data_IF_693446244475
#
_entry.id   IF_693446244475
#
_cell.length_a   1.000
_cell.length_b   1.000
_cell.length_c   1.000
_cell.angle_alpha   90.00
_cell.angle_beta   90.00
_cell.angle_gamma   90.00
#
_symmetry.space_group_name_H-M   'P 1'
#
loop_
_entity.id
_entity.type
_entity.pdbx_description
1 polymer ?
#
# COMPACT_ATOMS: atom_id res chain seq x y z
N UNK A 1 39.63 35.18 -22.81
CA UNK A 1 38.72 34.13 -21.53
C UNK A 1 37.76 34.55 -21.40
N UNK A 2 36.67 34.25 -21.88
CA UNK A 2 35.09 34.27 -21.75
C UNK A 2 34.39 33.86 -20.73
N UNK A 3 34.30 33.98 -19.86
CA UNK A 3 33.38 33.71 -18.34
C UNK A 3 32.49 33.10 -19.02
N UNK A 4 32.11 32.02 -18.78
CA UNK A 4 30.85 31.43 -18.79
C UNK A 4 29.72 31.41 -18.14
N UNK A 5 28.32 31.45 -18.06
CA UNK A 5 27.26 31.70 -17.26
C UNK A 5 27.37 31.02 -16.13
N UNK A 6 27.27 31.40 -14.76
CA UNK A 6 27.14 30.65 -13.58
C UNK A 6 26.19 30.13 -13.58
N UNK A 7 25.60 29.37 -13.18
CA UNK A 7 24.48 28.66 -12.85
C UNK A 7 23.98 28.25 -11.85
N UNK A 8 23.35 29.27 -11.26
CA UNK A 8 22.81 29.38 -10.01
C UNK A 8 22.05 28.00 -9.71
N UNK A 9 22.13 27.88 -8.43
CA UNK A 9 22.33 26.76 -7.71
C UNK A 9 19.92 26.20 -7.81
N UNK A 10 20.09 25.12 -8.49
CA UNK A 10 18.73 24.60 -8.41
C UNK A 10 18.25 24.76 -6.84
N UNK A 11 17.34 25.50 -6.27
CA UNK A 11 16.68 25.33 -5.49
C UNK A 11 15.36 24.23 -5.21
N UNK A 12 16.08 23.30 -4.41
CA UNK A 12 15.30 22.25 -4.00
C UNK A 12 14.37 22.88 -3.07
N UNK A 13 13.26 22.31 -3.61
CA UNK A 13 11.58 22.56 -2.86
C UNK A 13 11.76 21.76 -2.03
N UNK A 14 11.75 22.13 -0.56
CA UNK A 14 10.93 21.75 0.39
C UNK A 14 9.83 21.02 0.65
N UNK A 15 9.76 19.93 0.11
CA UNK A 15 8.40 19.27 -0.21
C UNK A 15 8.08 18.25 1.29
N UNK A 16 6.31 19.07 1.45
CA UNK A 16 6.01 18.25 2.47
C UNK A 16 5.51 16.60 2.15
N UNK A 17 5.69 15.87 2.72
CA UNK A 17 5.41 14.08 2.59
C UNK A 17 4.18 13.98 2.39
N UNK A 18 3.87 13.69 1.46
CA UNK A 18 2.31 12.74 1.47
C UNK A 18 2.30 12.30 2.33
N UNK A 19 1.49 11.78 3.07
CA UNK A 19 1.27 10.87 4.56
C UNK A 19 1.47 9.53 3.61
N UNK A 20 2.02 8.41 4.03
CA UNK A 20 1.62 6.96 3.48
C UNK A 20 0.55 6.22 4.05
N UNK A 21 -0.47 6.86 4.38
CA UNK A 21 -1.67 6.20 5.49
C UNK A 21 -2.55 5.61 4.58
N UNK A 22 -1.91 4.42 3.84
CA UNK A 22 -3.02 3.70 3.11
C UNK A 22 -4.32 2.94 3.47
N UNK A 23 -5.54 3.48 3.24
CA UNK A 23 -6.93 3.65 3.74
C UNK A 23 -7.28 4.73 4.40
N UNK A 24 -6.60 5.45 4.80
CA UNK A 24 -7.21 6.67 5.68
C UNK A 24 -7.43 7.74 4.67
N UNK A 25 -8.63 8.19 4.56
CA UNK A 25 -9.59 9.45 3.66
C UNK A 25 -9.57 10.81 4.30
N UNK A 26 -8.41 11.76 3.81
CA UNK A 26 -8.25 12.55 4.16
C UNK A 26 -9.26 13.74 3.73
N UNK A 27 -9.86 14.74 4.33
CA UNK A 27 -10.20 15.92 3.44
C UNK A 27 -9.35 17.51 3.59
N UNK A 28 -8.39 17.87 2.99
CA UNK A 28 -7.91 18.72 2.80
C UNK A 28 -6.55 18.12 3.91
N UNK A 29 -6.06 18.64 5.20
CA UNK A 29 -5.22 18.08 6.21
C UNK A 29 -6.09 17.47 7.19
N UNK A 30 -7.89 17.56 7.63
CA UNK A 30 -8.34 16.73 8.45
C UNK A 30 -8.42 15.36 8.19
N UNK A 31 -8.58 14.79 9.44
CA UNK A 31 -8.70 13.10 9.12
C UNK A 31 -10.19 12.87 9.60
N UNK A 32 -11.03 12.22 8.99
CA UNK A 32 -12.06 12.02 8.94
C UNK A 32 -12.11 10.61 9.74
N UNK A 33 -12.84 11.05 11.61
CA UNK A 33 -13.42 10.14 12.88
C UNK A 33 -14.65 9.48 12.96
N UNK A 34 -14.62 8.39 12.90
CA UNK A 34 -16.36 7.58 12.37
C UNK A 34 -16.48 7.33 13.88
N UNK A 35 -18.06 7.80 13.52
CA UNK A 35 -18.69 7.88 14.95
C UNK A 35 -20.49 6.97 14.77
N UNK A 36 -20.54 5.85 15.49
CA UNK A 36 -22.06 5.20 15.58
C UNK A 36 -21.84 4.32 14.84
N UNK A 37 -20.94 3.32 14.67
CA UNK A 37 -20.53 2.26 14.07
C UNK A 37 -21.25 0.97 15.06
N UNK A 38 -22.06 0.22 15.23
CA UNK A 38 -22.21 -0.72 16.45
C UNK A 38 -21.88 -1.74 15.42
N UNK A 39 -21.44 -2.62 16.92
CA UNK A 39 -20.96 -4.03 16.71
C UNK A 39 -19.10 -4.37 15.98
N UNK A 40 -18.68 -5.46 16.52
CA UNK A 40 -17.36 -6.07 16.33
C UNK A 40 -18.14 -7.28 15.62
N UNK A 41 -17.63 -7.23 14.08
CA UNK A 41 -18.00 -8.93 13.82
C UNK A 41 -17.39 -9.81 13.88
N UNK A 42 -17.06 -10.71 13.65
CA UNK A 42 -16.24 -12.23 13.59
C UNK A 42 -15.36 -12.43 12.82
N UNK A 43 -15.66 -11.23 11.43
CA UNK A 43 -14.91 -11.09 9.71
C UNK A 43 -13.60 -10.39 10.04
N UNK A 44 -13.49 -9.57 11.03
CA UNK A 44 -12.71 -8.60 12.34
C UNK A 44 -11.62 -9.19 12.80
N UNK A 45 -11.77 -10.80 12.98
CA UNK A 45 -10.42 -11.69 13.48
C UNK A 45 -9.75 -12.17 12.61
N UNK A 46 -10.29 -12.71 11.32
CA UNK A 46 -9.90 -12.92 10.37
C UNK A 46 -9.21 -11.41 9.54
N UNK A 47 -9.80 -10.87 9.40
CA UNK A 47 -9.11 -9.33 8.69
C UNK A 47 -7.72 -9.16 9.53
N UNK A 48 -8.51 -8.94 10.94
CA UNK A 48 -7.06 -8.42 11.69
C UNK A 48 -5.79 -9.42 11.82
N UNK A 49 -6.00 -11.02 11.93
CA UNK A 49 -4.42 -11.39 11.44
C UNK A 49 -4.01 -11.54 10.21
N UNK A 50 -4.91 -11.46 9.19
CA UNK A 50 -4.34 -10.78 7.82
C UNK A 50 -3.45 -9.59 7.85
N UNK A 51 -4.02 -8.28 8.67
CA UNK A 51 -3.43 -7.22 8.54
C UNK A 51 -1.85 -7.31 9.58
N UNK A 52 -1.97 -7.81 10.84
CA UNK A 52 -0.70 -8.38 11.69
C UNK A 52 0.61 -8.11 11.01
N UNK A 53 1.85 -6.89 11.40
CA UNK A 53 2.95 -7.23 10.94
C UNK A 53 3.73 -8.72 10.94
N UNK A 54 4.81 -8.60 9.98
CA UNK A 54 4.93 -10.31 10.09
C UNK A 54 5.67 -10.97 11.18
N UNK A 55 6.28 -9.92 12.27
CA UNK A 55 6.75 -10.28 13.19
C UNK A 55 5.85 -10.31 14.57
N UNK A 56 4.78 -9.75 14.40
CA UNK A 56 3.69 -9.82 15.47
C UNK A 56 3.04 -11.13 15.30
N UNK A 57 3.01 -11.46 13.50
CA UNK A 57 2.21 -12.73 13.25
C UNK A 57 2.93 -13.80 13.97
N UNK A 58 3.90 -14.14 13.60
CA UNK A 58 4.79 -15.23 14.41
C UNK A 58 5.42 -15.17 16.05
N UNK A 59 5.01 -13.99 16.27
CA UNK A 59 4.88 -13.73 17.75
C UNK A 59 3.73 -14.77 18.31
N UNK A 60 2.83 -14.21 17.73
CA UNK A 60 1.37 -14.56 18.20
C UNK A 60 1.31 -16.12 18.10
N UNK A 61 1.32 -16.69 16.75
CA UNK A 61 1.19 -18.28 16.77
C UNK A 61 2.50 -18.37 17.46
N UNK A 62 3.46 -18.60 17.44
CA UNK A 62 4.33 -19.02 18.70
C UNK A 62 3.73 -18.76 20.45
N UNK A 63 3.15 -17.87 20.45
CA UNK A 63 2.71 -17.85 21.40
C UNK A 63 1.35 -19.04 22.00
N UNK A 64 0.68 -18.99 20.49
CA UNK A 64 -0.39 -19.96 20.99
C UNK A 64 -0.54 -21.31 21.00
N UNK A 65 0.74 -21.40 20.21
CA UNK A 65 1.77 -22.95 19.87
C UNK A 65 1.96 -23.19 21.61
N UNK A 66 2.39 -22.20 22.35
CA UNK A 66 3.34 -22.49 23.72
C UNK A 66 1.87 -22.63 24.76
N UNK A 67 0.87 -21.91 24.63
CA UNK A 67 -0.08 -22.01 25.43
C UNK A 67 -0.93 -22.94 25.34
N UNK A 68 -0.73 -23.99 24.26
CA UNK A 68 -1.79 -25.00 23.78
C UNK A 68 -1.23 -26.34 24.25
N UNK A 69 0.61 -25.89 24.42
CA UNK A 69 1.42 -26.78 25.18
C UNK A 69 1.12 -27.00 26.73
N UNK A 70 1.38 -25.83 26.79
CA UNK A 70 1.07 -25.43 28.49
C UNK A 70 0.14 -26.33 29.21
N UNK A 71 -0.87 -25.75 28.18
CA UNK A 71 -2.73 -26.74 28.44
C UNK A 71 -2.35 -28.09 28.42
N UNK A 72 -2.32 -28.38 27.76
CA UNK A 72 -2.07 -30.53 27.79
C UNK A 72 -1.08 -30.71 28.93
N UNK A 73 0.19 -30.42 28.50
CA UNK A 73 1.12 -30.32 29.69
C UNK A 73 0.48 -30.42 30.94
N UNK A 74 -0.35 -29.63 31.24
CA UNK A 74 -0.65 -29.80 32.65
C UNK A 74 -2.01 -30.69 32.70
N UNK A 75 -2.66 -30.67 31.45
CA UNK A 75 -3.56 -31.98 31.16
C UNK A 75 -3.14 -33.49 31.74
N UNK A 76 -1.91 -33.68 31.30
CA UNK A 76 -1.13 -34.77 31.71
C UNK A 76 -0.51 -35.01 32.96
N UNK A 77 -0.23 -33.42 33.32
CA UNK A 77 0.10 -33.68 34.64
C UNK A 77 -1.03 -34.32 35.75
N UNK A 78 -1.96 -33.57 36.06
CA UNK A 78 -3.11 -34.14 36.65
C UNK A 78 -3.15 -35.62 37.05
N UNK A 79 -2.70 -36.22 36.31
CA UNK A 79 -3.22 -37.85 36.47
C UNK A 79 -1.55 -38.22 36.48
N UNK A 80 -1.47 -38.93 37.69
CA UNK A 80 -0.18 -39.40 37.69
C UNK A 80 0.01 -40.63 36.81
N UNK A 81 1.13 -41.02 35.96
CA UNK A 81 1.26 -41.97 35.39
C UNK A 81 0.59 -42.48 33.78
N UNK A 82 0.41 -41.16 33.77
CA UNK A 82 -0.13 -40.54 32.33
C UNK A 82 0.60 -40.81 30.79
N UNK A 83 2.04 -40.53 31.53
CA UNK A 83 3.20 -40.52 30.74
C UNK A 83 4.03 -41.71 31.01
N UNK A 84 4.48 -42.55 30.67
CA UNK A 84 5.28 -43.28 30.64
C UNK A 84 6.87 -43.06 30.48
N UNK A 85 7.99 -42.98 31.03
CA UNK A 85 9.46 -42.82 31.80
C UNK A 85 9.27 -40.98 31.32
N UNK A 86 8.26 -40.64 32.19
CA UNK A 86 8.34 -39.10 32.62
C UNK A 86 8.60 -39.27 34.29
N UNK A 87 9.73 -38.10 34.19
CA UNK A 87 10.08 -38.32 35.76
C UNK A 87 8.88 -37.64 36.79
N UNK A 88 8.61 -38.60 37.62
CA UNK A 88 7.84 -38.18 38.86
C UNK A 88 7.75 -37.01 39.23
N UNK A 89 6.53 -36.23 39.15
CA UNK A 89 6.26 -34.74 39.61
C UNK A 89 6.99 -33.52 39.20
N UNK A 90 7.96 -34.31 38.05
CA UNK A 90 8.79 -32.94 37.32
C UNK A 90 7.79 -32.39 36.00
N UNK A 91 7.22 -31.44 36.04
CA UNK A 91 6.43 -30.62 35.25
C UNK A 91 6.90 -30.38 33.84
N UNK A 92 8.37 -30.24 33.45
CA UNK A 92 8.96 -29.69 32.16
C UNK A 92 8.93 -31.25 31.63
N UNK A 93 8.78 -32.23 31.74
CA UNK A 93 8.84 -33.60 30.97
C UNK A 93 7.30 -33.57 30.23
N UNK A 94 6.40 -33.38 31.17
CA UNK A 94 4.83 -33.01 30.38
C UNK A 94 4.60 -31.65 29.56
N UNK A 95 5.65 -30.65 29.52
CA UNK A 95 5.97 -29.87 28.73
C UNK A 95 6.31 -30.41 27.16
N UNK A 96 7.38 -31.07 27.23
CA UNK A 96 8.27 -31.68 26.12
C UNK A 96 7.63 -32.71 25.53
N UNK A 97 6.85 -33.54 26.41
CA UNK A 97 6.02 -34.75 26.24
C UNK A 97 4.77 -34.21 25.48
N UNK A 98 4.11 -33.10 25.05
CA UNK A 98 3.21 -32.83 24.75
C UNK A 98 3.80 -31.45 23.87
N UNK A 99 5.28 -30.92 23.48
CA UNK A 99 5.84 -30.25 22.43
C UNK A 99 5.97 -31.57 21.17
N UNK A 100 6.31 -32.47 21.80
CA UNK A 100 6.44 -33.52 20.99
C UNK A 100 5.50 -34.49 20.07
N UNK A 101 4.15 -34.45 21.40
CA UNK A 101 2.87 -35.04 20.57
C UNK A 101 2.58 -33.99 19.42
N UNK A 102 2.43 -32.92 20.20
CA UNK A 102 1.50 -31.66 19.06
C UNK A 102 2.30 -31.51 18.06
N UNK A 103 3.60 -31.62 18.13
CA UNK A 103 4.40 -31.42 16.63
C UNK A 103 4.30 -32.21 15.68
N UNK A 104 3.44 -33.72 15.95
CA UNK A 104 4.06 -34.96 15.77
C UNK A 104 5.24 -35.61 15.76
N UNK A 105 6.07 -35.32 16.43
CA UNK A 105 7.58 -35.50 16.25
C UNK A 105 7.93 -36.79 16.52
N UNK A 106 7.36 -37.16 18.25
CA UNK A 106 7.24 -38.24 18.83
C UNK A 106 8.53 -39.05 18.98
N UNK A 107 9.23 -38.46 19.53
CA UNK A 107 10.55 -38.99 19.76
C UNK A 107 10.68 -40.98 20.10
N UNK A 108 9.68 -40.83 20.81
CA UNK A 108 9.19 -42.42 21.74
C UNK A 108 9.65 -43.15 22.78
N UNK A 109 10.15 -42.17 23.15
CA UNK A 109 10.78 -42.27 24.37
C UNK A 109 10.02 -42.16 25.49
N UNK A 110 9.06 -41.19 25.80
CA UNK A 110 8.22 -40.75 26.32
C UNK A 110 6.80 -41.06 25.52
N UNK A 111 5.45 -41.69 26.10
CA UNK A 111 4.21 -42.22 25.47
C UNK A 111 3.25 -42.22 26.27
N UNK A 112 1.72 -42.44 26.19
CA UNK A 112 0.79 -42.87 26.86
C UNK A 112 1.09 -43.67 27.49
N UNK A 113 1.09 -43.88 29.20
CA UNK A 113 0.94 -44.88 29.94
C UNK A 113 -0.10 -45.14 30.66
N UNK A 114 -1.10 -44.47 30.16
CA UNK A 114 -2.32 -44.89 30.75
C UNK A 114 -3.90 -44.33 29.68
N UNK A 115 -4.99 -45.15 29.45
CA UNK A 115 -6.06 -45.35 28.67
C UNK A 115 -6.10 -43.45 28.70
N UNK A 116 -6.06 -42.67 30.08
CA UNK A 116 -6.09 -41.41 30.48
C UNK A 116 -5.35 -40.54 29.45
N UNK A 117 -3.67 -40.88 29.35
CA UNK A 117 -2.84 -40.39 28.36
C UNK A 117 -3.01 -40.70 27.45
N UNK A 118 -3.51 -41.59 26.70
CA UNK A 118 -4.00 -41.96 25.21
C UNK A 118 -5.06 -40.91 24.72
N UNK A 119 -6.36 -40.88 25.67
CA UNK A 119 -7.12 -40.14 25.41
C UNK A 119 -6.47 -38.57 24.89
N UNK A 120 -5.93 -38.10 26.47
CA UNK A 120 -5.41 -36.26 26.51
C UNK A 120 -4.42 -36.35 25.00
N UNK A 121 -3.72 -37.77 24.79
CA UNK A 121 -2.64 -37.41 23.48
C UNK A 121 -3.05 -37.17 22.26
N UNK A 122 -4.26 -38.42 22.07
CA UNK A 122 -5.10 -38.60 20.96
C UNK A 122 -6.20 -36.85 20.40
N UNK A 123 -6.41 -36.29 21.92
CA UNK A 123 -7.26 -34.84 21.31
C UNK A 123 -6.44 -33.85 21.01
N UNK A 124 -5.07 -34.01 21.67
CA UNK A 124 -4.23 -33.24 21.50
C UNK A 124 -3.27 -33.12 19.87
N UNK A 125 -3.34 -34.61 19.10
CA UNK A 125 -2.67 -34.77 17.93
C UNK A 125 -4.16 -33.96 17.07
N UNK A 126 -4.81 -34.44 17.28
CA UNK A 126 -6.13 -33.64 16.56
C UNK A 126 -6.13 -32.22 16.80
N UNK A 127 -6.31 -31.69 17.58
CA UNK A 127 -6.01 -30.01 17.88
C UNK A 127 -4.85 -29.64 17.59
N UNK A 128 -3.38 -30.20 17.21
CA UNK A 128 -1.94 -29.49 16.50
C UNK A 128 -2.19 -29.87 15.32
N UNK A 129 -3.10 -30.98 14.60
CA UNK A 129 -3.50 -31.15 13.07
C UNK A 129 -4.19 -29.83 12.69
N UNK A 130 -4.95 -29.25 13.63
CA UNK A 130 -5.79 -28.34 13.06
C UNK A 130 -5.42 -26.94 13.01
N UNK A 131 -4.38 -26.86 14.60
CA UNK A 131 -3.41 -25.78 14.34
C UNK A 131 -2.74 -25.59 13.84
N UNK A 132 -2.03 -26.89 12.65
CA UNK A 132 -0.88 -27.01 11.35
C UNK A 132 -1.67 -26.59 10.24
N UNK A 133 -2.70 -26.93 9.85
CA UNK A 133 -3.19 -26.45 8.70
C UNK A 133 -4.33 -25.19 9.16
N UNK A 134 -4.86 -24.42 10.30
CA UNK A 134 -5.07 -23.34 10.56
C UNK A 134 -3.67 -22.14 9.92
N UNK A 135 -2.97 -22.59 10.44
CA UNK A 135 -1.34 -21.33 10.46
C UNK A 135 -1.33 -21.60 8.95
N UNK A 136 -1.12 -22.53 8.21
CA UNK A 136 -0.70 -22.89 6.90
C UNK A 136 -1.45 -22.35 5.86
N UNK A 137 -3.19 -22.30 6.25
CA UNK A 137 -3.81 -21.53 5.51
C UNK A 137 -3.85 -20.23 5.66
N UNK A 138 -3.36 -19.45 6.53
CA UNK A 138 -3.27 -18.13 7.21
C UNK A 138 -1.83 -17.94 6.43
N UNK A 139 -0.74 -18.39 6.78
CA UNK A 139 0.57 -18.11 5.74
C UNK A 139 0.42 -18.07 4.65
N UNK A 140 -0.36 -18.98 3.68
CA UNK A 140 -0.68 -18.81 2.63
C UNK A 140 -1.52 -17.33 1.59
N UNK A 141 -2.81 -17.60 2.95
CA UNK A 141 -3.65 -15.81 2.34
C UNK A 141 -2.53 -14.85 2.68
N UNK A 142 -1.41 -14.26 3.69
CA UNK A 142 -0.72 -13.78 3.52
C UNK A 142 0.33 -13.55 2.55
N UNK A 143 0.51 -14.35 2.28
CA UNK A 143 1.66 -14.68 1.04
C UNK A 143 1.39 -14.22 -0.18
N UNK A 144 -0.29 -14.59 -0.67
CA UNK A 144 -0.74 -14.29 -1.27
C UNK A 144 -1.59 -13.06 -1.79
N UNK A 145 -1.57 -12.29 -1.06
CA UNK A 145 -2.14 -11.04 -0.85
C UNK A 145 -1.15 -10.35 -1.79
N UNK A 146 -1.58 -9.64 -2.77
CA UNK A 146 -1.13 -8.70 -3.98
C UNK A 146 -0.85 -7.25 -3.09
N UNK A 147 0.66 -7.27 -3.34
CA UNK A 147 1.05 -5.64 -2.73
C UNK A 147 1.22 -4.76 -4.32
N UNK A 148 0.13 -3.76 -4.28
CA UNK A 148 0.90 -2.91 -5.45
C UNK A 148 1.78 -2.36 -5.13
N UNK A 149 3.24 -2.15 -6.02
CA UNK A 149 4.26 -1.32 -5.96
C UNK A 149 3.40 -0.17 -7.18
N UNK A 150 2.27 0.31 -6.66
CA UNK A 150 2.68 1.31 -7.84
C UNK A 150 3.07 2.18 -6.55
N UNK A 151 3.89 3.37 -7.46
CA UNK A 151 4.63 4.90 -7.09
C UNK A 151 3.33 5.97 -7.46
N UNK A 152 3.40 7.00 -6.67
CA UNK A 152 2.58 8.01 -7.21
C UNK A 152 3.91 9.18 -7.11
N UNK A 153 3.83 10.24 -7.78
CA UNK A 153 4.64 11.86 -7.61
C UNK A 153 4.05 11.97 -6.02
N UNK A 154 4.98 13.11 -5.18
CA UNK A 154 5.07 13.22 -4.20
C UNK A 154 3.85 14.38 -4.01
N UNK A 155 3.40 15.19 -5.63
CA UNK A 155 2.85 16.28 -5.18
C UNK A 155 2.12 16.04 -7.20
N UNK A 156 1.18 17.34 -7.43
CA UNK A 156 0.81 17.14 -8.28
C UNK A 156 1.37 18.51 -8.83
N UNK A 157 1.27 19.11 -10.26
CA UNK A 157 1.36 20.37 -11.09
C UNK A 157 0.51 20.74 -11.86
N UNK A 158 0.36 22.00 -11.67
CA UNK A 158 -0.33 22.84 -12.83
C UNK A 158 0.22 23.51 -13.67
N UNK A 159 0.68 23.06 -15.20
CA UNK A 159 1.52 24.16 -16.18
C UNK A 159 0.77 24.05 -17.83
N UNK A 160 1.35 24.97 -18.30
CA UNK A 160 0.46 25.40 -19.86
C UNK A 160 1.06 23.70 -20.28
N UNK A 161 0.10 22.85 -20.96
CA UNK A 161 0.68 21.63 -21.86
C UNK A 161 -0.04 22.27 -23.27
N UNK A 162 0.50 21.64 -24.35
CA UNK A 162 -0.43 22.50 -25.60
C UNK A 162 -0.52 23.68 -25.91
N UNK A 163 -0.43 24.86 -25.12
CA UNK A 163 -1.32 26.10 -24.58
C UNK A 163 -1.93 26.33 -23.73
N UNK A 164 -2.64 24.92 -23.08
CA UNK A 164 -4.00 24.61 -22.19
C UNK A 164 -3.41 24.63 -20.49
N UNK A 165 -3.83 24.87 -19.66
CA UNK A 165 -3.72 24.67 -18.27
C UNK A 165 -3.88 23.18 -18.13
N UNK A 166 -2.51 22.68 -18.05
CA UNK A 166 -3.16 21.53 -17.42
C UNK A 166 -2.76 20.57 -16.21
N UNK A 167 -3.35 20.09 -15.24
CA UNK A 167 -3.21 19.38 -14.12
C UNK A 167 -2.28 17.91 -14.46
N UNK A 168 -1.20 17.85 -14.03
CA UNK A 168 -0.01 16.54 -14.39
C UNK A 168 0.22 16.11 -13.11
N UNK A 169 0.20 14.50 -12.87
CA UNK A 169 0.93 14.07 -12.12
C UNK A 169 1.44 12.91 -12.39
N UNK A 170 2.30 11.68 -11.41
CA UNK A 170 2.63 10.90 -12.44
C UNK A 170 2.48 9.95 -11.20
N UNK A 171 2.71 8.47 -12.41
CA UNK A 171 2.57 7.14 -11.71
C UNK A 171 3.51 6.07 -12.08
N UNK A 172 3.84 5.31 -11.39
CA UNK A 172 5.20 4.89 -11.54
C UNK A 172 4.98 2.72 -11.20
N UNK A 173 5.35 2.10 -12.37
CA UNK A 173 5.53 0.60 -11.41
C UNK A 173 6.99 0.35 -11.13
N UNK A 174 6.88 0.61 -9.25
CA UNK A 174 8.46 0.15 -8.72
C UNK A 174 8.36 -1.15 -9.46
N UNK A 175 7.73 -2.34 -9.84
CA UNK A 175 8.01 -3.75 -10.16
C UNK A 175 8.39 -3.62 -11.71
N UNK A 176 9.33 -4.24 -11.61
CA UNK A 176 9.96 -4.67 -13.47
C UNK A 176 9.04 -5.59 -14.61
N UNK A 177 7.91 -5.71 -13.36
CA UNK A 177 6.29 -6.76 -14.66
C UNK A 177 5.42 -5.51 -15.17
N UNK A 178 4.38 -6.37 -15.64
CA UNK A 178 3.36 -5.77 -16.37
C UNK A 178 2.36 -5.10 -15.24
N UNK A 179 1.44 -4.20 -15.33
CA UNK A 179 0.42 -4.18 -15.15
C UNK A 179 -0.92 -4.22 -16.27
N UNK A 180 -1.41 -5.67 -16.67
CA UNK A 180 -2.25 -5.19 -18.02
C UNK A 180 -3.70 -4.66 -17.67
N UNK A 181 -4.11 -4.44 -18.56
CA UNK A 181 -5.63 -3.20 -18.33
C UNK A 181 -5.86 -2.18 -17.51
N UNK A 182 -4.35 -1.29 -17.08
CA UNK A 182 -4.09 -0.64 -16.11
C UNK A 182 -5.34 0.55 -16.27
N UNK A 183 -6.40 1.33 -15.54
CA UNK A 183 -7.04 2.35 -15.83
C UNK A 183 -6.79 2.97 -14.32
N UNK A 184 -6.81 4.45 -14.75
CA UNK A 184 -6.41 5.49 -13.76
C UNK A 184 -7.65 6.68 -13.93
N UNK A 185 -8.15 6.74 -12.45
CA UNK A 185 -9.46 7.36 -11.82
C UNK A 185 -8.96 8.87 -11.12
N UNK A 186 -9.40 10.05 -11.31
CA UNK A 186 -8.89 10.76 -10.40
C UNK A 186 -10.50 11.70 -10.22
N UNK A 187 -10.17 12.16 -8.98
CA UNK A 187 -11.07 12.55 -8.77
C UNK A 187 -10.98 13.70 -7.51
N UNK A 188 -11.60 15.35 -7.86
CA UNK A 188 -10.84 16.25 -6.84
C UNK A 188 -12.54 16.67 -5.96
N UNK A 189 -12.11 16.40 -4.68
CA UNK A 189 -12.89 16.47 -3.60
C UNK A 189 -12.94 18.06 -3.07
N UNK A 190 -14.31 18.84 -2.73
CA UNK A 190 -13.98 20.48 -2.22
C UNK A 190 -14.78 20.83 -1.73
N UNK A 191 -15.52 21.33 -0.96
CA UNK A 191 -16.29 22.07 -0.42
C UNK A 191 -17.44 23.17 -0.63
N UNK A 192 -18.55 23.24 -1.23
CA UNK A 192 -18.95 24.34 -1.86
C UNK A 192 -19.87 24.92 -1.05
N UNK A 193 -20.25 26.15 -1.21
CA UNK A 193 -21.35 26.75 -0.57
C UNK A 193 -22.29 26.79 -1.99
N UNK A 194 -23.93 26.56 -1.61
CA UNK A 194 -24.90 26.44 -2.48
C UNK A 194 -25.58 27.87 -2.46
N UNK A 195 -26.12 28.55 -3.13
CA UNK A 195 -26.96 29.41 -3.51
C UNK A 195 -27.98 29.59 -2.74
N UNK A 196 -28.35 28.83 -1.63
CA UNK A 196 -29.50 28.61 -0.48
C UNK A 196 -27.96 28.66 0.64
N UNK A 197 -27.16 29.31 0.79
CA UNK A 197 -26.52 29.41 1.69
C UNK A 197 -25.59 28.54 2.30
N UNK A 198 -25.88 26.64 2.25
CA UNK A 198 -25.55 25.02 2.66
C UNK A 198 -24.17 25.13 2.02
N UNK A 199 -23.26 24.06 3.26
CA UNK A 199 -22.30 23.57 2.84
C UNK A 199 -22.37 22.33 2.43
N UNK A 200 -21.55 21.90 1.72
CA UNK A 200 -21.27 20.73 1.07
C UNK A 200 -20.48 20.06 0.66
N UNK A 201 -19.77 18.60 0.67
CA UNK A 201 -18.58 18.44 0.21
C UNK A 201 -19.25 17.55 -1.44
N UNK A 202 -18.69 18.20 -2.30
CA UNK A 202 -18.87 17.56 -3.64
C UNK A 202 -17.77 16.77 -4.31
N UNK A 203 -17.81 15.48 -4.96
CA UNK A 203 -16.95 14.59 -5.24
C UNK A 203 -17.05 15.27 -7.28
N UNK A 204 -15.73 15.71 -7.89
CA UNK A 204 -16.05 15.58 -9.18
C UNK A 204 -14.89 14.92 -9.82
N UNK A 205 -15.35 13.76 -10.66
CA UNK A 205 -14.40 12.98 -11.52
C UNK A 205 -13.58 14.23 -12.67
N UNK A 206 -12.68 13.66 -12.77
CA UNK A 206 -12.17 14.43 -13.66
C UNK A 206 -12.04 13.99 -15.07
N UNK A 207 -12.09 14.36 -15.94
CA UNK A 207 -11.93 13.82 -17.45
C UNK A 207 -10.51 13.98 -17.60
N UNK A 208 -9.61 12.54 -18.06
CA UNK A 208 -8.17 12.16 -18.34
C UNK A 208 -7.71 12.13 -19.44
N UNK A 209 -6.74 13.10 -20.36
CA UNK A 209 -6.67 12.68 -21.49
C UNK A 209 -6.12 11.14 -22.31
N UNK A 210 -5.49 10.28 -20.71
CA UNK A 210 -5.89 8.71 -21.36
C UNK A 210 -6.42 8.45 -19.86
N UNK A 211 -7.19 7.50 -19.83
CA UNK A 211 -8.12 7.11 -18.63
C UNK A 211 -7.49 5.73 -18.92
N UNK A 212 -6.61 4.62 -19.70
CA UNK A 212 -6.94 3.53 -20.01
C UNK A 212 -5.44 3.40 -20.71
N UNK A 213 -4.64 1.95 -20.30
CA UNK A 213 -3.57 1.78 -21.02
C UNK A 213 -3.37 0.16 -20.65
N UNK A 214 -3.40 -0.80 -21.63
CA UNK A 214 -3.10 -1.98 -22.38
C UNK A 214 -2.38 -2.69 -21.10
N UNK A 215 -1.08 -2.06 -21.10
CA UNK A 215 0.30 -2.08 -20.65
C UNK A 215 0.73 -0.95 -19.93
N UNK A 216 0.88 -0.78 -18.43
CA UNK A 216 1.71 -0.12 -17.72
C UNK A 216 2.91 -0.72 -17.30
N UNK A 217 4.04 -0.76 -17.77
CA UNK A 217 5.33 -1.05 -17.26
C UNK A 217 6.61 0.09 -16.60
N UNK A 218 6.35 0.87 -16.67
CA UNK A 218 7.21 1.71 -16.37
C UNK A 218 6.65 3.12 -15.24
N UNK A 219 6.21 4.19 -16.56
CA UNK A 219 6.02 5.67 -16.03
C UNK A 219 4.43 5.59 -16.44
N UNK A 220 3.86 6.53 -16.19
CA UNK A 220 2.09 7.37 -16.95
C UNK A 220 2.17 8.55 -16.17
N UNK A 221 2.17 9.56 -16.91
CA UNK A 221 1.82 10.89 -16.52
C UNK A 221 0.71 11.05 -16.90
N UNK A 222 -0.36 11.11 -15.70
CA UNK A 222 -1.63 11.36 -15.91
C UNK A 222 -2.13 12.82 -16.36
N UNK A 223 -2.90 13.28 -17.31
CA UNK A 223 -2.87 14.61 -17.72
C UNK A 223 -4.84 14.72 -17.64
N UNK A 224 -5.11 16.05 -17.25
CA UNK A 224 -6.29 16.75 -16.89
C UNK A 224 -6.29 17.89 -16.99
N UNK A 225 -6.81 18.17 -18.48
CA UNK A 225 -6.97 19.40 -19.33
C UNK A 225 -7.53 20.46 -18.31
N UNK A 226 -7.70 22.00 -18.33
CA UNK A 226 -8.18 22.72 -17.09
C UNK A 226 -8.77 23.63 -17.92
N UNK A 227 -10.34 23.18 -18.85
CA UNK A 227 -11.06 23.70 -19.44
C UNK A 227 -12.50 24.72 -18.79
N UNK A 228 -13.36 25.08 -19.04
CA UNK A 228 -13.98 25.84 -19.18
C UNK A 228 -15.28 24.54 -17.68
N UNK A 229 -14.89 23.24 -18.26
CA UNK A 229 -15.96 22.26 -17.82
C UNK A 229 -15.29 21.94 -16.63
N UNK A 230 -13.89 22.00 -16.34
CA UNK A 230 -12.94 21.75 -15.30
C UNK A 230 -13.49 22.06 -13.85
N UNK A 231 -13.30 21.94 -12.79
CA UNK A 231 -13.83 22.27 -11.85
C UNK A 231 -12.50 23.23 -11.17
N UNK A 232 -11.07 22.56 -11.06
CA UNK A 232 -10.14 23.98 -11.80
C UNK A 232 -10.12 25.00 -12.39
N UNK A 233 -11.27 25.21 -13.46
CA UNK A 233 -11.15 26.51 -13.83
C UNK A 233 -11.53 27.91 -13.12
N UNK A 234 -10.72 28.49 -13.74
CA UNK A 234 -10.72 29.81 -12.66
C UNK A 234 -10.21 29.81 -11.20
N UNK A 235 -9.49 28.91 -10.73
CA UNK A 235 -9.10 28.25 -9.30
C UNK A 235 -7.90 29.05 -9.31
N UNK A 236 -7.58 29.48 -8.19
CA UNK A 236 -6.33 29.76 -7.55
C UNK A 236 -5.99 28.57 -6.37
N UNK A 237 -4.58 29.03 -6.38
CA UNK A 237 -3.95 28.06 -4.40
C UNK A 237 -4.69 28.37 -3.77
N UNK A 238 -4.88 30.00 -3.43
CA UNK A 238 -5.92 30.03 -2.34
C UNK A 238 -7.33 29.42 -2.23
N UNK A 239 -7.68 29.58 -3.15
CA UNK A 239 -9.29 28.62 -3.65
C UNK A 239 -9.58 27.21 -3.20
N UNK A 240 -8.42 26.58 -3.99
CA UNK A 240 -8.07 25.43 -3.21
C UNK A 240 -8.13 25.20 -1.78
N UNK A 241 -7.04 25.77 -1.14
CA UNK A 241 -6.93 26.12 0.75
C UNK A 241 -8.41 26.46 1.00
N UNK A 242 -8.75 27.29 1.00
CA UNK A 242 -10.20 27.59 1.35
C UNK A 242 -11.60 26.89 1.12
N UNK A 243 -11.26 26.22 0.20
CA UNK A 243 -12.63 25.00 -0.20
C UNK A 243 -12.16 23.81 0.22
N UNK A 244 -10.42 23.57 1.25
CA UNK A 244 -10.51 22.34 1.49
C UNK A 244 -9.98 21.18 0.30
N UNK A 245 -9.37 21.87 -0.70
CA UNK A 245 -9.61 20.61 -2.04
C UNK A 245 -8.55 19.61 -1.59
N UNK A 246 -8.82 18.63 -2.44
CA UNK A 246 -8.26 16.96 -1.83
C UNK A 246 -8.55 16.75 -3.48
N UNK A 247 -7.19 16.28 -4.19
CA UNK A 247 -7.44 14.89 -5.21
C UNK A 247 -6.96 13.75 -5.21
N UNK A 248 -7.87 13.45 -5.10
CA UNK A 248 -7.76 11.80 -5.28
C UNK A 248 -7.64 11.13 -6.10
N UNK A 249 -6.32 10.11 -6.47
CA UNK A 249 -5.82 9.57 -7.77
C UNK A 249 -5.87 7.97 -7.73
N UNK A 250 -6.15 7.27 -8.46
CA UNK A 250 -6.47 5.63 -8.01
C UNK A 250 -6.05 5.29 -9.34
N UNK A 251 -5.40 4.22 -9.22
CA UNK A 251 -4.63 3.21 -10.33
C UNK A 251 -5.10 1.88 -10.12
N UNK A 252 -5.39 0.93 -10.93
CA UNK A 252 -5.51 -0.31 -10.76
C UNK A 252 -5.46 -0.98 -12.40
N UNK A 253 -5.36 -2.44 -12.26
CA UNK A 253 -5.12 -3.22 -12.86
C UNK A 253 -4.73 -4.46 -13.11
N UNK A 254 -4.63 -5.65 -14.04
CA UNK A 254 -4.46 -7.02 -13.73
C UNK A 254 -2.20 -7.22 -13.39
N UNK A 255 -2.07 -7.25 -11.93
CA UNK A 255 -0.70 -7.57 -12.16
C UNK A 255 -0.05 -9.12 -12.90
N UNK A 256 0.25 -9.37 -13.83
CA UNK A 256 1.02 -9.83 -14.62
C UNK A 256 1.68 -11.50 -14.39
N UNK A 257 2.35 -11.19 -13.09
CA UNK A 257 3.15 -12.43 -12.20
C UNK A 257 1.90 -13.16 -11.53
N UNK A 258 1.20 -11.97 -11.09
CA UNK A 258 0.39 -13.11 -9.85
C UNK A 258 -1.10 -13.10 -10.28
N UNK A 259 -1.31 -12.73 -11.55
CA UNK A 259 -2.67 -12.92 -12.43
C UNK A 259 -3.85 -12.35 -11.16
N UNK A 260 -3.52 -11.34 -10.32
CA UNK A 260 -4.62 -11.20 -9.29
C UNK A 260 -4.51 -9.36 -9.68
N UNK A 261 -5.52 -8.55 -9.17
CA UNK A 261 -6.15 -7.18 -9.38
C UNK A 261 -5.21 -6.79 -8.51
N UNK A 262 -4.36 -6.02 -9.09
CA UNK A 262 -4.09 -4.49 -8.34
C UNK A 262 -4.38 -3.05 -8.13
N UNK A 263 -4.59 -2.41 -7.08
CA UNK A 263 -4.93 -1.51 -6.83
C UNK A 263 -3.86 -0.24 -5.85
N UNK A 264 -3.98 0.57 -6.33
CA UNK A 264 -2.79 2.10 -5.58
C UNK A 264 -3.99 2.97 -5.49
N UNK A 265 -3.98 3.87 -4.56
CA UNK A 265 -4.90 5.42 -4.43
C UNK A 265 -3.27 6.43 -3.36
N UNK A 266 -3.27 7.49 -4.17
CA UNK A 266 -3.12 8.42 -3.67
C UNK A 266 -3.75 9.73 -3.40
N UNK A 267 -3.83 10.69 -2.30
CA UNK A 267 -4.56 11.77 -2.17
C UNK A 267 -3.44 12.89 -1.96
N UNK A 268 -3.84 13.89 -2.97
CA UNK A 268 -3.10 15.45 -2.76
C UNK A 268 -4.23 16.37 -2.00
N UNK A 269 -3.62 16.91 -0.98
CA UNK A 269 -4.36 18.26 -0.44
C UNK A 269 -3.84 19.27 -1.35
N UNK A 270 -4.18 20.92 -1.28
CA UNK A 270 -4.38 21.79 -2.17
C UNK A 270 -2.55 22.16 -1.90
N UNK A 271 -2.24 22.45 -0.72
CA UNK A 271 -0.12 21.94 -0.80
C UNK A 271 0.71 21.52 -1.42
N UNK A 272 -0.05 19.99 -1.78
CA UNK A 272 0.82 18.95 -2.86
C UNK A 272 0.49 19.47 -4.31
N UNK A 273 -0.52 20.55 -4.54
CA UNK A 273 -1.09 20.61 -5.69
C UNK A 273 -0.16 22.19 -6.06
N UNK A 274 0.86 22.10 -7.51
CA UNK A 274 1.89 23.42 -7.77
C UNK A 274 1.63 24.01 -8.51
N UNK A 275 1.17 25.36 -8.89
CA UNK A 275 1.08 25.76 -9.75
C UNK A 275 1.93 26.60 -10.36
N UNK A 276 2.41 26.75 -11.83
CA UNK A 276 3.52 27.03 -12.52
C UNK A 276 4.76 26.56 -12.12
N UNK A 277 4.78 25.00 -11.90
CA UNK A 277 5.65 23.85 -12.29
C UNK A 277 5.36 22.93 -12.76
N UNK A 278 6.58 22.53 -13.63
CA UNK A 278 6.74 21.15 -14.55
C UNK A 278 7.86 20.40 -13.66
N UNK A 279 6.81 18.77 -13.94
CA UNK A 279 8.09 17.94 -13.50
C UNK A 279 9.13 17.35 -14.13
N UNK A 280 10.61 16.96 -13.72
CA UNK A 280 12.00 17.03 -14.04
C UNK A 280 11.49 15.64 -14.91
N UNK A 281 12.35 15.59 -16.27
CA UNK A 281 12.72 14.49 -16.94
C UNK A 281 13.43 13.43 -16.32
N UNK A 282 12.53 12.36 -16.49
CA UNK A 282 13.25 11.18 -15.99
C UNK A 282 13.43 10.16 -16.44
N UNK A 283 13.38 9.96 -18.55
CA UNK A 283 13.86 9.69 -19.18
C UNK A 283 14.68 10.46 -20.02
N UNK A 284 16.03 9.60 -20.08
CA UNK A 284 17.34 9.68 -20.93
C UNK A 284 17.32 9.60 -22.48
N UNK A 285 16.93 10.76 -22.67
CA UNK A 285 17.20 10.91 -24.21
C UNK A 285 18.79 9.89 -24.96
N UNK A 286 19.91 10.41 -24.32
CA UNK A 286 21.18 9.45 -24.09
C UNK A 286 20.62 7.88 -24.11
N UNK A 287 21.40 7.30 -25.44
CA UNK A 287 20.94 5.63 -25.45
C UNK A 287 23.17 5.57 -24.51
N UNK A 288 22.95 4.58 -23.57
CA UNK A 288 24.23 3.99 -23.06
C UNK A 288 24.34 2.98 -23.65
N UNK A 289 25.02 2.93 -25.35
CA UNK A 289 24.81 1.57 -26.06
C UNK A 289 23.32 1.57 -26.97
N UNK A 290 22.94 -0.06 -25.89
CA UNK A 290 21.17 -0.32 -26.47
C UNK A 290 20.65 -0.12 -25.07
N UNK A 291 20.42 0.38 -24.33
CA UNK A 291 19.57 0.72 -23.00
C UNK A 291 19.12 2.29 -22.87
N UNK A 292 17.67 2.25 -22.94
CA UNK A 292 17.48 3.74 -21.59
C UNK A 292 17.37 3.79 -20.67
N UNK A 293 17.79 4.92 -20.10
CA UNK A 293 17.76 4.89 -18.29
C UNK A 293 16.49 5.64 -17.91
N UNK A 294 15.76 5.06 -17.07
CA UNK A 294 14.50 5.25 -16.37
C UNK A 294 15.54 5.94 -15.23
N UNK A 295 15.73 7.23 -14.82
CA UNK A 295 16.05 7.52 -13.42
C UNK A 295 15.01 7.72 -12.49
N UNK A 296 14.41 6.89 -11.41
CA UNK A 296 13.33 7.16 -10.52
C UNK A 296 13.81 7.90 -9.30
N UNK A 297 15.68 8.72 -9.44
CA UNK A 297 15.41 8.94 -8.74
C UNK A 297 14.87 10.94 -8.99
N UNK A 298 15.00 11.39 -9.87
CA UNK A 298 13.91 12.94 -10.52
C UNK A 298 12.28 12.74 -10.75
N UNK A 299 11.65 11.21 -10.32
CA UNK A 299 10.24 10.73 -10.24
C UNK A 299 9.76 12.01 -9.62
N UNK A 300 9.74 12.13 -8.42
CA UNK A 300 9.42 13.53 -7.71
C UNK A 300 9.65 15.00 -7.87
N UNK A 301 10.66 14.78 -8.88
CA UNK A 301 11.43 16.35 -8.69
C UNK A 301 10.53 17.22 -9.61
N UNK A 302 10.04 18.38 -9.19
CA UNK A 302 9.98 19.34 -10.15
C UNK A 302 10.54 20.94 -10.26
N UNK A 303 10.48 21.84 -10.90
CA UNK A 303 11.29 23.27 -11.47
C UNK A 303 9.94 23.67 -11.63
N UNK A 304 10.34 25.12 -11.80
CA UNK A 304 9.50 26.13 -11.32
C UNK A 304 9.41 26.63 -13.05
N UNK A 305 8.20 26.79 -13.76
CA UNK A 305 7.91 27.42 -14.90
C UNK A 305 9.16 28.47 -15.13
N UNK A 306 9.50 28.51 -16.97
CA UNK A 306 10.38 30.22 -17.09
C UNK A 306 12.00 29.38 -16.59
N UNK A 307 12.56 28.28 -15.35
CA UNK A 307 14.04 28.15 -15.24
C UNK A 307 14.55 27.01 -16.19
N UNK A 308 15.82 27.63 -16.58
CA UNK A 308 16.40 26.73 -17.16
C UNK A 308 16.70 25.14 -17.00
N UNK A 309 16.11 24.28 -16.84
CA UNK A 309 16.30 23.23 -16.22
C UNK A 309 15.33 22.18 -16.52
N UNK A 310 14.16 21.79 -16.87
CA UNK A 310 13.03 20.87 -17.14
C UNK A 310 12.70 21.14 -18.75
N UNK A 311 12.79 20.20 -19.35
CA UNK A 311 12.21 19.98 -20.77
C UNK A 311 10.55 19.49 -20.00
N UNK A 312 9.35 19.56 -20.46
CA UNK A 312 8.32 18.56 -20.19
C UNK A 312 8.47 17.40 -20.73
N UNK A 313 7.85 16.69 -19.51
CA UNK A 313 8.03 15.17 -20.68
C UNK A 313 6.96 14.88 -20.96
N UNK A 314 7.72 14.14 -22.25
CA UNK A 314 6.66 14.68 -23.30
C UNK A 314 6.77 15.33 -24.57
N UNK A 315 7.54 16.41 -24.26
CA UNK A 315 7.98 16.95 -25.62
C UNK A 315 8.58 16.16 -26.97
N UNK A 316 9.28 15.07 -26.06
CA UNK A 316 10.06 14.36 -27.40
C UNK A 316 9.07 12.95 -27.69
N UNK A 317 7.96 12.81 -27.63
CA UNK A 317 6.76 11.83 -27.99
C UNK A 317 6.05 12.27 -28.52
N UNK A 318 5.76 13.80 -28.42
CA UNK A 318 4.61 14.47 -30.07
C UNK A 318 5.18 14.74 -30.94
N UNK A 319 5.34 13.28 -32.13
CA UNK A 319 5.77 13.68 -33.26
C UNK A 319 7.44 13.10 -33.85
N UNK A 320 7.61 11.79 -34.50
CA UNK A 320 7.11 12.50 -36.28
C UNK A 320 6.28 11.76 -36.42
N UNK A 321 5.34 12.42 -37.77
CA UNK A 321 4.68 12.04 -38.90
C UNK A 321 3.12 11.47 -38.45
#
# INVERSE_FOLDING_TARGET
MSEGPVRKPVQKVIRPRVGNDRGVFQMGTSQIKRVGLGRRHWGDIYHWMLTLSWTHFFLLVGALYLVTNLAFALAFFLVPGSISNARPGYFLDTVFFSIETLATVGYGYMNPGSTYGHIVASTEILLGMVEVAAVTGLLFARFSRPTSRIMFSDVAVITPFNGVPTLMLRTGNERGNLILEASVRATLIRRETTMEGQIFTRFYDLQLEREHSGVFALTWTILHKIDESSPFWGKSQQDLHNEGATLSVAVSGTDDTLNDFVHARQTYAAEHIYFNHHFADIMSDKLEGNVRILDYSKFHDIYPDGTAGGSMPGAALAHPG
#
